data_IF_638261115749
#
_entry.id   IF_638261115749
#
_cell.length_a   1.000
_cell.length_b   1.000
_cell.length_c   1.000
_cell.angle_alpha   90.00
_cell.angle_beta   90.00
_cell.angle_gamma   90.00
#
_symmetry.space_group_name_H-M   'P 1'
#
loop_
_entity.id
_entity.type
_entity.pdbx_description
1 polymer ?
#
# COMPACT_ATOMS: atom_id res chain seq x y z
N UNK A 1 29.42 -10.16 -0.66
CA UNK A 1 30.09 -8.90 -0.55
C UNK A 1 29.36 -7.93 0.69
N UNK A 2 30.37 -7.67 1.34
CA UNK A 2 29.75 -6.79 2.51
C UNK A 2 29.31 -5.47 2.79
N UNK A 3 28.16 -5.18 3.30
CA UNK A 3 27.82 -3.91 3.30
C UNK A 3 27.92 -2.78 4.63
N UNK A 4 27.16 -1.71 4.78
CA UNK A 4 27.41 -0.57 6.39
C UNK A 4 26.82 -1.39 7.51
N UNK A 5 25.34 -2.32 7.12
CA UNK A 5 24.92 -3.03 8.00
C UNK A 5 25.14 -4.21 8.25
N UNK A 6 26.35 -4.73 7.72
CA UNK A 6 27.24 -6.07 8.24
C UNK A 6 27.89 -5.79 9.24
N UNK A 7 28.19 -4.20 10.05
CA UNK A 7 28.65 -3.91 11.53
C UNK A 7 27.79 -3.80 12.26
N UNK A 8 27.00 -4.14 12.01
CA UNK A 8 25.91 -4.22 13.03
C UNK A 8 25.77 -5.79 14.31
N UNK A 9 25.35 -6.09 14.64
CA UNK A 9 24.37 -7.53 15.29
C UNK A 9 23.34 -7.86 14.62
N UNK A 10 22.81 -8.00 13.50
CA UNK A 10 21.68 -7.87 13.01
C UNK A 10 21.56 -9.07 11.98
N UNK A 11 22.46 -10.15 11.67
CA UNK A 11 22.71 -11.01 10.93
C UNK A 11 21.33 -12.28 11.31
N UNK A 12 20.68 -12.99 10.63
CA UNK A 12 19.71 -13.84 10.80
C UNK A 12 20.29 -14.65 9.93
N UNK A 13 21.57 -15.27 9.23
CA UNK A 13 22.06 -16.20 8.12
C UNK A 13 23.54 -15.90 8.28
N UNK A 14 24.43 -16.96 8.55
CA UNK A 14 25.83 -16.69 7.99
C UNK A 14 26.23 -15.98 6.94
N UNK A 15 25.42 -15.56 5.80
CA UNK A 15 25.51 -14.78 4.86
C UNK A 15 25.58 -13.13 5.32
N UNK A 16 26.22 -12.56 4.49
CA UNK A 16 26.03 -10.81 4.73
C UNK A 16 24.86 -10.20 4.02
N UNK A 17 24.27 -9.43 4.74
CA UNK A 17 23.11 -8.18 4.70
C UNK A 17 22.63 -8.61 3.23
N UNK A 18 23.23 -8.37 2.09
CA UNK A 18 23.32 -8.28 0.89
C UNK A 18 22.70 -9.76 0.26
N UNK A 19 22.78 -10.34 0.89
CA UNK A 19 22.32 -11.96 0.70
C UNK A 19 20.74 -12.59 1.06
N UNK A 20 19.33 -12.35 0.67
CA UNK A 20 18.18 -12.94 1.69
C UNK A 20 19.27 -14.56 2.02
N UNK A 21 18.16 -14.72 2.93
CA UNK A 21 18.00 -16.16 3.44
C UNK A 21 17.49 -17.02 2.62
N UNK A 22 16.61 -16.85 1.41
CA UNK A 22 16.28 -17.65 0.32
C UNK A 22 16.90 -17.34 -0.75
N UNK A 23 16.36 -18.29 -1.64
CA UNK A 23 16.40 -18.43 -3.27
C UNK A 23 15.22 -17.91 -4.33
N UNK A 24 14.24 -17.83 -3.47
CA UNK A 24 12.96 -17.53 -4.10
C UNK A 24 13.61 -15.95 -4.90
N UNK A 25 13.23 -16.53 -6.95
CA UNK A 25 12.98 -15.14 -7.46
C UNK A 25 11.80 -13.73 -6.88
N UNK A 26 11.14 -14.31 -6.12
CA UNK A 26 10.27 -13.09 -5.88
C UNK A 26 10.25 -12.70 -4.47
N UNK A 27 11.97 -12.50 -3.80
CA UNK A 27 11.95 -12.11 -2.40
C UNK A 27 11.77 -11.04 -2.54
N UNK A 28 11.41 -9.80 -1.82
CA UNK A 28 11.11 -8.34 -1.98
C UNK A 28 11.04 -7.56 -0.63
N UNK A 29 11.51 -6.23 -0.70
CA UNK A 29 11.76 -5.84 0.80
C UNK A 29 10.96 -4.26 0.22
N UNK A 30 9.82 -3.82 0.58
CA UNK A 30 9.22 -2.86 0.50
C UNK A 30 8.75 -1.69 1.50
N UNK A 31 9.07 -0.25 1.32
CA UNK A 31 8.68 0.73 2.04
C UNK A 31 7.27 1.02 1.19
N UNK A 32 6.07 1.21 1.53
CA UNK A 32 5.16 1.75 1.12
C UNK A 32 3.99 2.94 1.43
N UNK A 33 3.83 4.02 1.00
CA UNK A 33 3.36 5.22 1.92
C UNK A 33 1.85 5.62 1.05
N UNK A 34 0.82 5.97 1.88
CA UNK A 34 0.35 6.96 1.37
C UNK A 34 -0.19 8.51 1.86
N UNK A 35 -0.74 9.27 1.26
CA UNK A 35 -1.09 10.69 2.62
C UNK A 35 -2.27 11.45 1.73
N UNK A 36 -3.02 11.88 2.46
CA UNK A 36 -4.35 12.47 1.62
C UNK A 36 -4.74 13.18 2.64
N UNK A 37 -5.17 14.12 2.09
CA UNK A 37 -6.35 15.43 2.92
C UNK A 37 -7.54 14.64 3.56
N UNK A 38 -7.69 15.56 4.58
CA UNK A 38 -8.85 15.06 5.82
C UNK A 38 -10.14 15.96 5.25
N UNK A 39 -10.19 16.10 4.24
CA UNK A 39 -11.23 16.67 3.64
C UNK A 39 -11.73 15.71 1.75
N UNK A 40 -10.56 15.01 1.79
CA UNK A 40 -10.83 14.59 0.70
C UNK A 40 -10.33 15.00 -1.11
N UNK A 41 -9.88 16.18 -0.28
CA UNK A 41 -9.02 16.85 -2.02
C UNK A 41 -8.03 16.51 -2.68
N UNK A 42 -7.21 15.58 -1.97
CA UNK A 42 -6.16 15.00 -2.80
C UNK A 42 -6.00 13.76 -2.04
N UNK A 43 -5.22 13.01 -2.63
CA UNK A 43 -4.36 11.63 -2.69
C UNK A 43 -2.85 12.61 -3.26
N UNK A 44 -1.70 11.22 -2.60
CA UNK A 44 -0.45 10.60 -3.24
C UNK A 44 -0.13 9.49 -2.56
N UNK A 45 0.25 9.00 -3.48
CA UNK A 45 1.17 7.47 -3.32
C UNK A 45 2.62 7.52 -3.42
N UNK A 46 3.17 6.53 -2.58
CA UNK A 46 4.75 6.47 -2.54
C UNK A 46 4.68 4.96 -2.53
N UNK A 47 5.78 4.01 -3.31
CA UNK A 47 6.38 3.16 -3.42
C UNK A 47 7.70 3.03 -3.75
N UNK A 48 8.49 2.18 -2.59
CA UNK A 48 10.10 1.47 -3.03
C UNK A 48 9.88 0.25 -2.60
N UNK A 49 10.78 -0.58 -3.46
CA UNK A 49 11.18 -1.93 -3.28
C UNK A 49 12.00 -2.27 -3.99
N UNK A 50 12.84 -3.23 -3.49
CA UNK A 50 14.25 -3.70 -3.81
C UNK A 50 13.70 -5.75 -3.97
N UNK A 51 14.24 -5.94 -4.81
CA UNK A 51 14.07 -7.21 -5.10
C UNK A 51 15.84 -7.73 -5.40
N UNK A 52 16.12 -8.76 -4.09
CA UNK A 52 17.14 -9.27 -4.41
C UNK A 52 17.82 -10.07 -5.40
N UNK A 53 17.07 -10.58 -5.74
CA UNK A 53 17.10 -12.10 -7.26
C UNK A 53 16.89 -11.84 -8.37
N UNK A 54 15.92 -10.17 -8.41
CA UNK A 54 15.95 -9.33 -9.49
C UNK A 54 16.50 -8.64 -10.37
N UNK A 55 17.69 -8.50 -9.24
CA UNK A 55 18.86 -7.09 -9.33
C UNK A 55 18.41 -5.91 -9.89
N UNK A 56 17.29 -5.59 -8.79
CA UNK A 56 16.19 -4.55 -9.02
C UNK A 56 15.96 -3.63 -7.54
N UNK A 57 16.13 -2.29 -8.19
CA UNK A 57 15.21 -1.32 -6.94
C UNK A 57 14.53 -0.84 -7.65
N UNK A 58 13.23 -0.67 -7.54
CA UNK A 58 12.26 0.35 -8.07
C UNK A 58 12.08 1.65 -7.10
N UNK A 59 11.00 2.68 -7.66
CA UNK A 59 10.37 3.63 -6.76
C UNK A 59 9.03 3.98 -8.11
N UNK A 60 8.55 4.48 -7.38
CA UNK A 60 6.94 5.14 -7.60
C UNK A 60 6.61 6.26 -7.00
N UNK A 61 6.18 6.98 -6.96
CA UNK A 61 5.14 8.39 -6.79
C UNK A 61 4.31 9.02 -7.86
N UNK A 62 3.25 8.82 -7.26
CA UNK A 62 1.67 9.36 -7.84
C UNK A 62 1.28 10.19 -7.10
N UNK A 63 0.25 11.44 -7.65
CA UNK A 63 -0.43 12.47 -7.11
C UNK A 63 -2.01 12.57 -8.05
N UNK A 64 -3.06 12.72 -7.16
CA UNK A 64 -3.92 12.94 -7.93
C UNK A 64 -4.91 14.32 -6.87
N UNK A 65 -5.37 15.35 -7.31
CA UNK A 65 -6.58 16.19 -6.74
C UNK A 65 -7.81 15.68 -7.17
N UNK A 66 -8.85 16.14 -6.27
CA UNK A 66 -10.18 15.95 -6.66
C UNK A 66 -10.65 16.95 -8.04
N UNK A 67 -10.88 16.15 -8.86
CA UNK A 67 -11.76 16.52 -10.15
C UNK A 67 -10.28 16.64 -11.46
N UNK A 68 -9.03 16.43 -11.01
CA UNK A 68 -7.98 16.71 -11.41
C UNK A 68 -6.98 15.42 -12.50
N UNK A 69 -6.42 15.26 -12.96
CA UNK A 69 -5.50 14.01 -13.55
C UNK A 69 -4.67 13.59 -12.24
N UNK A 70 -4.29 11.93 -12.05
CA UNK A 70 -3.37 11.79 -11.93
C UNK A 70 -2.14 11.48 -12.53
N UNK A 71 -0.82 12.45 -11.79
CA UNK A 71 0.35 12.45 -12.15
C UNK A 71 1.23 11.55 -11.58
N UNK A 72 1.85 10.92 -12.38
CA UNK A 72 3.00 9.50 -11.80
C UNK A 72 4.74 10.12 -12.17
N UNK A 73 5.19 9.28 -11.29
CA UNK A 73 6.42 9.14 -11.62
C UNK A 73 7.05 7.80 -11.32
N UNK A 74 7.98 7.09 -12.23
CA UNK A 74 8.27 5.97 -11.94
C UNK A 74 10.21 5.75 -12.24
N UNK A 75 10.77 5.11 -11.31
CA UNK A 75 12.29 4.61 -11.40
C UNK A 75 12.45 3.39 -11.25
N UNK A 76 13.67 2.52 -11.99
CA UNK A 76 14.05 1.60 -11.87
C UNK A 76 15.70 1.81 -11.73
N UNK A 77 16.40 0.73 -11.12
CA UNK A 77 17.82 0.77 -11.35
C UNK A 77 18.14 -0.93 -10.86
N UNK A 78 19.41 -0.91 -11.19
CA UNK A 78 20.06 -2.36 -10.37
C UNK A 78 20.02 -1.76 -9.38
N UNK A 79 20.02 -2.83 -8.44
CA UNK A 79 19.45 -2.99 -7.18
C UNK A 79 21.09 -2.57 -6.58
N UNK A 80 21.31 -1.63 -5.49
CA UNK A 80 22.72 -1.53 -4.52
C UNK A 80 22.58 -3.17 -3.89
N UNK A 81 24.18 -3.19 -3.70
CA UNK A 81 24.26 -4.42 -2.59
C UNK A 81 24.04 -3.69 -1.07
N UNK A 82 24.84 -2.40 -0.75
CA UNK A 82 24.15 -1.55 0.44
C UNK A 82 22.67 -1.27 0.37
N UNK A 83 22.55 -2.28 1.32
CA UNK A 83 20.56 -2.02 1.74
C UNK A 83 20.47 -0.39 2.57
N UNK A 84 21.18 0.23 3.05
CA UNK A 84 21.16 1.27 3.51
C UNK A 84 20.79 3.04 2.18
N UNK A 85 21.16 2.11 0.81
CA UNK A 85 20.84 3.35 -0.62
C UNK A 85 19.71 3.17 -1.13
N UNK A 86 18.95 3.94 -0.09
CA UNK A 86 17.17 4.07 -0.78
C UNK A 86 17.31 5.10 -1.37
N UNK A 87 17.82 5.00 -2.95
CA UNK A 87 17.68 6.04 -3.77
C UNK A 87 17.26 5.36 -5.21
N UNK A 88 16.68 6.05 -6.34
CA UNK A 88 16.53 5.42 -8.27
C UNK A 88 16.80 6.88 -8.64
N UNK A 89 17.48 7.35 -9.47
CA UNK A 89 17.78 8.47 -10.00
C UNK A 89 17.40 10.18 -9.62
N UNK A 90 16.15 10.80 -9.46
CA UNK A 90 16.33 11.83 -8.70
C UNK A 90 15.13 11.88 -7.54
N UNK A 91 15.05 10.45 -6.64
CA UNK A 91 13.63 9.65 -5.92
C UNK A 91 14.75 9.07 -4.87
N UNK A 92 14.07 9.59 -3.46
CA UNK A 92 15.07 8.84 -2.63
C UNK A 92 13.96 9.00 -1.21
N UNK A 93 14.00 7.94 0.16
CA UNK A 93 13.83 7.82 0.96
C UNK A 93 15.11 7.89 2.52
N UNK A 94 14.98 8.91 3.08
CA UNK A 94 15.57 9.26 3.94
C UNK A 94 14.99 8.83 5.41
N UNK A 95 15.22 7.92 6.32
CA UNK A 95 15.18 7.68 7.30
C UNK A 95 15.72 8.71 8.49
N UNK A 96 15.07 9.70 8.94
CA UNK A 96 15.55 10.14 9.82
C UNK A 96 15.85 9.93 11.29
N UNK A 97 14.74 9.20 12.00
CA UNK A 97 14.77 8.68 13.23
C UNK A 97 13.96 7.22 12.74
N UNK A 98 14.54 6.10 12.67
CA UNK A 98 13.75 4.36 12.43
C UNK A 98 12.31 4.63 13.31
N UNK A 99 11.13 4.21 12.56
CA UNK A 99 10.00 3.68 13.47
C UNK A 99 9.30 5.58 13.57
N UNK A 100 9.47 6.87 13.45
CA UNK A 100 9.54 7.71 13.75
C UNK A 100 8.93 8.44 12.71
N UNK A 101 10.61 8.84 11.89
CA UNK A 101 10.19 10.38 10.92
C UNK A 101 10.98 9.81 9.61
N UNK A 102 10.59 10.01 8.69
CA UNK A 102 11.02 9.49 7.23
C UNK A 102 11.07 10.88 5.97
N UNK A 103 11.99 11.50 5.41
CA UNK A 103 11.81 11.98 4.28
C UNK A 103 11.60 11.48 2.77
N UNK A 104 11.23 11.83 2.32
CA UNK A 104 10.83 11.38 0.42
C UNK A 104 11.04 12.92 -0.15
N UNK A 105 11.70 12.29 -1.34
CA UNK A 105 12.41 13.74 -2.10
C UNK A 105 12.22 12.73 -3.48
N UNK A 106 11.46 13.90 -3.97
CA UNK A 106 11.55 13.91 -5.49
C UNK A 106 11.80 15.40 -6.04
N UNK A 107 13.40 15.10 -6.69
CA UNK A 107 14.07 15.86 -7.50
C UNK A 107 13.23 16.09 -8.62
N UNK A 108 13.59 17.63 -9.42
CA UNK A 108 13.14 17.99 -10.60
C UNK A 108 12.61 16.90 -11.59
N UNK A 109 12.36 16.39 -12.68
CA UNK A 109 12.46 15.63 -13.43
C UNK A 109 11.36 15.62 -14.76
N UNK A 110 11.90 14.93 -15.32
CA UNK A 110 10.95 14.85 -16.59
C UNK A 110 9.69 14.99 -16.68
N UNK A 111 9.34 13.94 -15.66
CA UNK A 111 7.52 13.76 -15.53
C UNK A 111 6.83 14.93 -15.13
N UNK A 112 7.70 16.05 -14.63
CA UNK A 112 7.39 17.12 -14.18
C UNK A 112 6.99 17.16 -12.55
N UNK A 113 6.74 15.71 -11.94
CA UNK A 113 6.51 15.54 -10.43
C UNK A 113 7.65 15.82 -9.62
N UNK A 114 7.38 16.46 -8.84
CA UNK A 114 8.85 16.54 -7.60
C UNK A 114 7.56 16.87 -5.94
N UNK A 115 8.92 16.47 -5.48
CA UNK A 115 8.40 16.49 -3.78
C UNK A 115 9.30 16.67 -2.76
N UNK A 116 9.27 17.02 -2.07
CA UNK A 116 9.97 17.14 -0.68
C UNK A 116 9.17 17.12 0.83
N UNK A 117 8.41 15.94 1.17
CA UNK A 117 7.80 15.33 2.49
C UNK A 117 8.37 15.26 3.34
N UNK A 118 7.69 14.97 4.54
CA UNK A 118 8.02 14.41 5.76
C UNK A 118 7.13 13.61 6.17
N UNK A 119 7.30 12.14 7.07
CA UNK A 119 6.50 11.62 7.46
C UNK A 119 6.67 11.48 8.96
N UNK A 120 5.81 12.10 10.08
CA UNK A 120 5.85 11.65 11.28
C UNK A 120 4.91 11.07 11.81
N UNK A 121 5.08 9.85 12.91
CA UNK A 121 4.62 8.43 13.23
C UNK A 121 3.73 9.42 13.92
N UNK A 122 2.83 8.86 14.13
CA UNK A 122 1.72 9.21 15.24
C UNK A 122 0.73 8.00 15.67
N UNK A 123 1.39 6.56 15.99
CA UNK A 123 1.11 5.29 16.06
C UNK A 123 2.46 4.79 16.28
N UNK A 124 2.57 4.10 17.48
CA UNK A 124 3.01 2.55 17.26
C UNK A 124 3.09 1.92 16.17
N UNK A 125 4.30 0.96 16.03
CA UNK A 125 3.84 -0.17 14.17
C UNK A 125 2.75 -0.91 15.04
N UNK A 126 2.06 -1.05 14.29
CA UNK A 126 1.06 -2.11 14.06
C UNK A 126 1.33 -3.54 13.04
N UNK A 127 1.78 -4.81 13.87
CA UNK A 127 2.43 -5.76 12.86
C UNK A 127 0.81 -6.17 12.59
N UNK A 128 0.90 -6.62 10.97
CA UNK A 128 -0.33 -7.48 10.63
C UNK A 128 0.26 -8.88 10.64
N UNK A 129 -0.79 -9.61 10.96
CA UNK A 129 -0.54 -11.77 10.42
C UNK A 129 0.52 -11.76 9.94
N UNK A 130 1.11 -12.92 9.83
CA UNK A 130 1.88 -13.05 8.29
C UNK A 130 0.97 -13.85 7.58
N UNK A 131 1.41 -13.36 6.40
CA UNK A 131 0.81 -13.61 5.09
C UNK A 131 0.88 -14.87 4.86
N UNK A 132 0.51 -16.11 4.71
CA UNK A 132 1.38 -17.27 3.70
C UNK A 132 -0.17 -18.28 2.98
N UNK A 133 0.50 -17.65 1.58
CA UNK A 133 -0.78 -18.51 0.65
C UNK A 133 0.11 -19.25 -0.10
N UNK A 134 -0.57 -20.75 -0.32
CA UNK A 134 0.05 -21.67 -1.45
C UNK A 134 -0.50 -22.06 -2.69
N UNK A 135 0.37 -21.95 -3.96
CA UNK A 135 -0.20 -23.28 -5.25
C UNK A 135 0.31 -24.04 -5.15
N UNK A 136 -0.34 -25.41 -4.92
CA UNK A 136 0.25 -26.66 -4.97
C UNK A 136 1.01 -26.72 -4.03
N UNK A 137 2.57 -27.46 -4.34
CA UNK A 137 3.11 -27.58 -3.22
C UNK A 137 4.29 -26.21 -2.89
N UNK A 138 4.04 -25.20 -3.90
CA UNK A 138 4.77 -23.82 -3.87
C UNK A 138 4.40 -22.95 -3.24
N UNK A 139 4.99 -22.64 -2.03
CA UNK A 139 4.34 -21.01 -0.93
C UNK A 139 4.72 -19.83 -2.33
N UNK A 140 3.72 -19.04 -2.77
CA UNK A 140 3.29 -18.10 -3.54
C UNK A 140 2.82 -16.65 -2.56
N UNK A 141 3.17 -16.53 -1.62
CA UNK A 141 2.80 -15.70 -1.00
C UNK A 141 3.79 -16.36 0.55
N UNK A 142 4.86 -15.12 1.34
CA UNK A 142 5.40 -15.64 2.75
C UNK A 142 5.63 -13.91 3.46
N UNK A 143 4.92 -13.34 3.54
CA UNK A 143 4.91 -11.98 4.04
C UNK A 143 4.99 -11.52 5.42
N UNK A 144 5.77 -10.59 5.62
CA UNK A 144 5.45 -9.87 7.12
C UNK A 144 5.16 -8.92 6.57
N UNK A 145 4.31 -7.82 7.24
CA UNK A 145 3.53 -5.95 7.36
C UNK A 145 3.83 -5.49 8.82
N UNK A 146 4.32 -4.61 8.65
CA UNK A 146 3.90 -3.59 9.79
C UNK A 146 3.18 -2.40 8.84
N UNK A 147 1.91 -1.65 9.55
CA UNK A 147 1.52 -0.42 9.31
C UNK A 147 1.75 0.79 10.68
N UNK A 148 2.02 2.04 9.62
CA UNK A 148 2.15 3.11 11.20
C UNK A 148 1.22 4.18 10.54
N UNK A 149 0.74 4.61 11.54
CA UNK A 149 -0.45 5.98 11.04
C UNK A 149 0.48 7.38 11.42
N UNK A 150 0.00 7.98 10.31
CA UNK A 150 0.99 9.45 11.22
C UNK A 150 0.32 10.55 10.22
N UNK A 151 1.07 11.76 10.28
CA UNK A 151 1.04 13.34 9.18
C UNK A 151 1.93 13.39 8.35
N UNK A 152 1.65 14.25 7.34
CA UNK A 152 3.11 14.57 6.23
C UNK A 152 3.16 16.00 5.87
N UNK A 153 3.99 16.45 5.72
CA UNK A 153 4.12 18.01 6.08
C UNK A 153 5.15 18.25 4.88
N UNK A 154 4.90 18.94 4.32
CA UNK A 154 5.92 19.37 2.83
C UNK A 154 5.47 20.39 1.54
N UNK A 155 5.68 19.87 0.43
CA UNK A 155 5.10 20.09 -0.43
C UNK A 155 4.90 18.73 -1.81
N UNK A 156 4.48 19.03 -2.89
CA UNK A 156 4.00 18.22 -4.11
C UNK A 156 4.53 19.51 -5.54
N UNK A 157 4.89 19.38 -6.29
CA UNK A 157 4.77 19.84 -7.57
C UNK A 157 4.27 18.86 -8.62
N UNK A 158 3.65 19.51 -9.44
CA UNK A 158 2.98 18.26 -10.60
C UNK A 158 2.56 19.43 -11.67
N UNK A 159 2.32 18.82 -13.40
CA UNK A 159 2.03 19.68 -14.17
C UNK A 159 0.79 20.48 -13.90
N UNK A 160 -0.20 20.38 -13.58
CA UNK A 160 -1.24 21.32 -13.27
C UNK A 160 -0.95 22.17 -12.18
N UNK A 161 -0.13 21.98 -11.12
CA UNK A 161 0.34 22.87 -9.88
C UNK A 161 0.92 22.35 -9.16
N UNK A 162 0.98 23.81 -7.69
CA UNK A 162 1.69 22.86 -6.58
C UNK A 162 1.06 23.10 -5.32
N UNK A 163 0.89 21.90 -4.45
CA UNK A 163 0.11 21.03 -3.56
C UNK A 163 1.14 21.37 -2.40
N UNK A 164 0.47 22.70 -1.35
CA UNK A 164 0.90 22.42 0.11
C UNK A 164 0.34 21.35 0.83
N UNK A 165 1.41 20.46 1.58
CA UNK A 165 0.97 19.41 2.57
C UNK A 165 1.37 19.93 3.77
N UNK A 166 0.33 19.94 4.98
CA UNK A 166 0.74 20.04 6.47
C UNK A 166 0.28 19.21 7.36
N UNK A 167 0.51 19.04 8.08
CA UNK A 167 0.56 17.93 9.46
C UNK A 167 -0.58 18.01 9.82
N UNK A 168 -1.25 19.72 10.25
CA UNK A 168 -2.54 19.36 10.42
C UNK A 168 -4.04 18.58 9.45
N UNK A 169 -3.46 18.80 8.44
CA UNK A 169 -4.65 18.66 7.14
C UNK A 169 -3.94 16.95 6.44
N UNK A 170 -2.79 16.75 6.60
CA UNK A 170 -2.64 15.62 5.99
C UNK A 170 -2.45 14.31 6.95
N UNK A 171 -3.25 13.48 6.55
CA UNK A 171 -2.94 11.73 7.13
C UNK A 171 -2.18 11.58 5.80
N UNK A 172 -1.31 9.75 6.81
CA UNK A 172 -0.51 8.85 5.62
C UNK A 172 -0.52 7.68 6.43
N UNK A 173 -0.61 6.57 5.85
CA UNK A 173 -0.07 5.32 6.41
C UNK A 173 1.66 5.00 5.97
N UNK A 174 2.03 4.54 6.74
CA UNK A 174 3.31 3.71 6.14
C UNK A 174 2.91 2.32 5.85
N UNK A 175 3.41 1.68 5.24
CA UNK A 175 3.62 0.03 5.50
C UNK A 175 4.76 -0.31 5.05
N UNK A 176 4.84 -1.24 5.51
CA UNK A 176 6.52 -2.13 5.56
C UNK A 176 6.34 -3.66 5.00
N UNK A 177 6.29 -4.19 4.06
CA UNK A 177 6.46 -5.37 3.92
C UNK A 177 7.72 -6.17 3.28
N UNK A 178 8.24 -7.31 3.84
CA UNK A 178 8.57 -7.64 2.95
C UNK A 178 8.66 -9.52 3.44
N UNK A 179 9.38 -10.43 2.44
CA UNK A 179 9.16 -11.67 1.84
C UNK A 179 9.06 -12.11 0.70
N UNK A 180 7.85 -13.13 0.39
CA UNK A 180 8.16 -13.67 -1.00
C UNK A 180 6.85 -13.38 -1.42
N UNK A 181 6.56 -12.63 -2.56
CA UNK A 181 5.12 -12.89 -3.07
C UNK A 181 5.33 -12.59 -5.02
N UNK A 182 4.76 -12.62 -5.53
CA UNK A 182 5.07 -12.88 -7.10
C UNK A 182 4.89 -11.11 -7.65
N UNK A 183 5.87 -10.79 -8.19
CA UNK A 183 6.14 -9.65 -8.44
C UNK A 183 6.95 -9.56 -9.90
N UNK A 184 7.14 -8.61 -10.95
CA UNK A 184 7.21 -8.57 -12.27
C UNK A 184 7.15 -9.04 -12.74
N UNK A 185 7.15 -9.53 -14.08
CA UNK A 185 6.96 -10.56 -15.34
C UNK A 185 6.53 -11.71 -15.08
N UNK A 186 5.61 -12.56 -15.69
CA UNK A 186 5.29 -14.04 -15.05
C UNK A 186 6.27 -14.74 -15.11
N UNK A 187 6.47 -15.53 -13.78
CA UNK A 187 7.20 -16.81 -14.62
C UNK A 187 6.93 -17.93 -15.54
N UNK A 188 7.75 -18.14 -16.10
CA UNK A 188 7.46 -19.27 -17.72
C UNK A 188 8.30 -20.81 -16.96
N UNK A 189 7.64 -21.76 -17.57
CA UNK A 189 8.09 -22.50 -17.61
C UNK A 189 6.76 -23.89 -16.50
N UNK A 190 7.15 -24.59 -15.99
CA UNK A 190 6.52 -26.00 -15.51
C UNK A 190 4.92 -26.26 -15.99
N UNK A 191 4.11 -26.80 -15.60
CA UNK A 191 2.86 -27.16 -15.63
C UNK A 191 2.20 -25.80 -15.68
N UNK A 192 1.07 -25.57 -16.34
CA UNK A 192 -0.16 -24.40 -16.48
C UNK A 192 -0.55 -24.58 -15.13
N UNK A 193 -0.87 -23.23 -14.37
CA UNK A 193 -1.35 -22.80 -13.10
C UNK A 193 -2.51 -21.78 -13.63
N UNK A 194 -3.43 -22.36 -13.47
CA UNK A 194 -4.72 -21.51 -13.60
C UNK A 194 -4.68 -20.32 -12.21
N UNK A 195 -4.93 -19.18 -13.45
CA UNK A 195 -5.01 -17.78 -12.07
C UNK A 195 -5.96 -17.75 -11.40
N UNK A 196 -5.42 -17.53 -10.12
CA UNK A 196 -6.59 -18.11 -8.82
C UNK A 196 -7.12 -16.35 -8.57
N UNK A 197 -8.27 -15.92 -8.54
CA UNK A 197 -9.24 -15.02 -8.07
C UNK A 197 -8.25 -14.26 -6.73
N UNK A 198 -8.41 -13.16 -6.83
CA UNK A 198 -8.41 -12.35 -6.01
C UNK A 198 -9.21 -11.07 -5.06
N UNK A 199 -9.92 -11.52 -3.61
CA UNK A 199 -10.82 -10.59 -3.40
C UNK A 199 -9.74 -9.94 -1.99
N UNK A 200 -9.25 -8.59 -2.43
CA UNK A 200 -8.60 -7.99 -0.92
C UNK A 200 -9.34 -6.78 -0.33
N UNK A 201 -8.97 -6.25 0.46
CA UNK A 201 -9.65 -4.87 1.28
C UNK A 201 -8.92 -4.73 2.27
N UNK A 202 -8.35 -3.70 2.16
CA UNK A 202 -7.28 -2.80 3.45
C UNK A 202 -7.59 -1.51 3.58
N UNK A 203 -8.47 -1.51 5.06
CA UNK A 203 -9.17 0.02 5.26
C UNK A 203 -8.30 0.58 6.76
N UNK A 204 -7.25 1.30 6.13
CA UNK A 204 -7.14 2.41 7.34
C UNK A 204 -7.84 3.46 7.98
N UNK A 205 -8.09 3.55 9.08
CA UNK A 205 -9.19 4.72 9.20
C UNK A 205 -8.47 5.75 10.30
N UNK A 206 -8.70 6.73 10.34
CA UNK A 206 -8.51 8.08 11.21
C UNK A 206 -9.42 8.27 12.10
N UNK A 207 -9.29 8.54 13.31
CA UNK A 207 -10.14 9.16 13.66
C UNK A 207 -9.76 9.81 14.92
N UNK A 208 -10.56 11.14 16.00
CA UNK A 208 -9.94 11.97 16.39
C UNK A 208 -9.11 11.44 17.39
N UNK A 209 -9.35 10.01 18.19
CA UNK A 209 -8.51 9.82 19.01
C UNK A 209 -7.73 8.42 18.91
N UNK A 210 -7.89 8.12 18.23
CA UNK A 210 -7.60 6.23 17.58
C UNK A 210 -8.00 6.48 15.92
N UNK A 211 -6.86 4.99 15.78
CA UNK A 211 -6.95 4.35 14.03
C UNK A 211 -7.99 3.42 14.38
N UNK A 212 -8.31 2.71 13.11
CA UNK A 212 -9.03 1.50 13.21
C UNK A 212 -8.00 1.05 12.01
N UNK A 213 -7.74 -0.21 11.62
CA UNK A 213 -7.41 -1.00 10.35
C UNK A 213 -8.13 -2.57 10.77
N UNK A 214 -8.76 -2.77 8.83
CA UNK A 214 -9.49 -3.94 8.61
C UNK A 214 -8.64 -4.19 7.64
N UNK A 215 -8.47 -5.50 7.48
CA UNK A 215 -8.01 -6.40 6.19
C UNK A 215 -8.76 -7.53 6.16
N UNK A 216 -8.42 -7.33 4.76
CA UNK A 216 -9.55 -8.65 4.32
C UNK A 216 -8.91 -9.26 2.91
N UNK A 217 -8.78 -10.44 2.99
CA UNK A 217 -8.30 -11.43 1.88
C UNK A 217 -9.36 -12.65 1.96
N UNK A 218 -10.24 -12.99 0.83
CA UNK A 218 -11.33 -13.80 0.60
C UNK A 218 -10.81 -14.65 -0.50
N UNK A 219 -10.97 -15.93 -0.37
CA UNK A 219 -11.18 -16.83 -1.17
C UNK A 219 -12.24 -16.62 -2.44
N UNK A 220 -12.51 -17.32 -3.46
CA UNK A 220 -13.58 -17.16 -4.72
C UNK A 220 -14.75 -17.10 -4.38
N UNK A 221 -15.00 -18.23 -3.12
CA UNK A 221 -16.53 -18.13 -2.54
C UNK A 221 -17.07 -17.58 -1.38
N UNK A 222 -15.72 -16.64 -1.19
CA UNK A 222 -15.53 -15.76 0.12
C UNK A 222 -15.18 -16.35 1.48
N UNK A 223 -14.38 -17.08 1.02
CA UNK A 223 -13.56 -17.88 2.51
C UNK A 223 -12.83 -17.12 2.70
N UNK A 224 -12.66 -16.64 4.26
CA UNK A 224 -11.75 -16.04 4.83
C UNK A 224 -10.54 -16.83 5.03
N UNK A 225 -9.54 -16.20 3.61
CA UNK A 225 -8.39 -16.32 3.88
C UNK A 225 -7.11 -15.55 5.41
N UNK A 226 -7.59 -14.14 5.04
CA UNK A 226 -7.01 -13.26 6.27
C UNK A 226 -8.31 -12.49 6.79
N UNK A 227 -8.44 -12.24 7.94
CA UNK A 227 -9.31 -11.28 8.63
C UNK A 227 -8.81 -10.72 9.40
N UNK A 228 -8.51 -9.71 9.76
CA UNK A 228 -8.01 -8.79 10.55
C UNK A 228 -8.78 -7.33 11.16
N UNK A 229 -8.92 -6.84 12.12
CA UNK A 229 -9.09 -6.02 12.69
C UNK A 229 -8.36 -5.15 13.71
N UNK A 230 -8.03 -4.07 14.19
CA UNK A 230 -7.12 -3.40 15.13
C UNK A 230 -7.36 -2.14 15.40
N UNK A 231 -7.98 -1.83 16.55
CA UNK A 231 -7.98 -0.24 17.00
C UNK A 231 -6.72 -0.18 18.18
N UNK A 232 -6.39 1.19 17.45
CA UNK A 232 -4.71 1.79 18.22
C UNK A 232 -4.73 3.16 18.70
N UNK A 233 -4.16 3.40 19.64
CA UNK A 233 -4.05 4.46 19.80
C UNK A 233 -3.78 5.98 19.07
N UNK A 234 -4.22 7.25 18.74
CA UNK A 234 -3.78 8.14 18.07
C UNK A 234 -2.94 9.46 18.98
N UNK A 235 -1.70 9.54 18.29
CA UNK A 235 -1.42 10.50 19.26
C UNK A 235 -1.04 11.61 19.13
N UNK A 236 -1.10 12.88 19.66
CA UNK A 236 -0.78 14.12 18.83
C UNK A 236 0.38 14.59 18.66
N UNK A 237 1.34 14.16 18.59
CA UNK A 237 2.79 14.07 18.49
C UNK A 237 3.93 12.83 18.32
N UNK A 238 4.25 12.78 17.63
CA UNK A 238 5.70 11.61 17.20
C UNK A 238 6.48 11.46 18.66
N UNK A 239 6.63 12.31 19.46
CA UNK A 239 7.19 12.41 20.86
C UNK A 239 6.20 11.57 22.09
N UNK A 240 4.91 11.46 21.75
CA UNK A 240 4.27 10.64 22.24
C UNK A 240 3.70 9.36 22.55
N UNK A 241 4.81 8.96 20.97
CA UNK A 241 4.14 7.62 20.79
C UNK A 241 5.27 6.81 21.57
N UNK A 242 4.89 5.60 22.05
CA UNK A 242 5.62 4.91 23.23
C UNK A 242 6.79 4.39 22.75
N UNK A 243 7.16 4.06 21.88
CA UNK A 243 8.02 3.10 21.29
C UNK A 243 8.00 2.47 19.99
N UNK A 244 8.23 1.33 19.77
CA UNK A 244 8.00 0.57 18.63
C UNK A 244 6.52 0.11 18.43
N UNK A 245 6.35 -0.21 19.58
CA UNK A 245 4.81 -1.21 19.74
C UNK A 245 4.12 -0.56 21.00
N UNK A 246 3.00 -0.37 20.84
CA UNK A 246 1.68 -0.52 21.93
C UNK A 246 1.43 -1.27 22.50
N UNK A 247 1.15 -1.64 23.94
CA UNK A 247 0.26 -2.87 24.68
C UNK A 247 -0.66 -2.31 24.56
N UNK A 248 -1.50 -1.21 24.22
CA UNK A 248 -2.82 -0.76 24.15
C UNK A 248 -3.39 -1.35 22.71
N UNK A 249 -2.54 -1.83 22.02
CA UNK A 249 -3.29 -2.08 20.96
C UNK A 249 -4.66 -2.85 20.80
N UNK A 250 -5.86 -2.65 20.48
CA UNK A 250 -6.77 -4.05 20.57
C UNK A 250 -6.73 -4.85 19.28
N UNK A 251 -6.60 -5.84 19.20
CA UNK A 251 -7.26 -7.02 18.07
C UNK A 251 -8.28 -7.21 18.24
N UNK A 252 -9.28 -6.80 16.82
CA UNK A 252 -10.53 -7.78 16.95
C UNK A 252 -10.73 -9.21 16.75
N UNK A 253 -11.33 -9.44 17.68
CA UNK A 253 -11.96 -11.60 17.12
C UNK A 253 -12.30 -11.50 16.18
N UNK A 254 -12.83 -10.70 15.24
CA UNK A 254 -13.08 -11.05 13.86
C UNK A 254 -13.72 -9.45 12.95
N UNK A 255 -13.42 -9.60 11.76
CA UNK A 255 -13.79 -8.38 10.93
C UNK A 255 -14.93 -8.95 10.20
N UNK A 256 -15.44 -7.79 9.65
CA UNK A 256 -16.65 -8.66 8.15
C UNK A 256 -16.76 -7.23 7.34
N UNK A 257 -17.05 -7.66 6.04
CA UNK A 257 -17.39 -6.50 5.46
C UNK A 257 -18.59 -6.61 4.63
N UNK A 258 -19.15 -5.53 3.82
CA UNK A 258 -19.98 -5.67 2.77
C UNK A 258 -19.55 -4.52 2.05
N UNK A 259 -19.54 -4.67 0.49
CA UNK A 259 -19.26 -4.08 -0.73
C UNK A 259 -20.69 -3.24 -1.50
N UNK A 260 -21.25 -2.20 -1.50
CA UNK A 260 -21.86 -2.06 -2.91
C UNK A 260 -20.99 -1.04 -3.99
N UNK A 261 -20.98 -2.12 -4.91
CA UNK A 261 -20.40 -1.29 -6.52
C UNK A 261 -21.36 -0.66 -7.22
N UNK A 262 -20.17 -0.03 -7.97
CA UNK A 262 -20.86 1.33 -8.82
C UNK A 262 -21.28 0.00 -10.10
N UNK A 263 -22.37 0.18 -10.67
CA UNK A 263 -22.95 -0.55 -11.87
C UNK A 263 -22.27 -0.76 -12.91
N UNK A 264 -21.87 -1.63 -13.75
CA UNK A 264 -20.71 -2.02 -14.55
C UNK A 264 -19.62 -2.29 -14.57
N UNK A 265 -18.88 -2.27 -12.75
CA UNK A 265 -17.36 -2.24 -12.53
C UNK A 265 -17.02 -2.78 -11.49
N UNK A 266 -16.36 -2.72 -10.90
CA UNK A 266 -15.86 -3.19 -9.32
C UNK A 266 -15.28 -2.27 -8.31
N UNK A 267 -15.41 -1.02 -8.78
CA UNK A 267 -15.23 -0.17 -8.10
C UNK A 267 -16.60 0.38 -6.62
N UNK A 268 -15.87 0.43 -5.25
CA UNK A 268 -16.94 0.34 -4.63
C UNK A 268 -17.43 1.99 -4.60
N UNK A 269 -19.17 1.78 -4.50
CA UNK A 269 -19.76 3.31 -4.26
C UNK A 269 -19.74 3.26 -2.89
N UNK A 270 -20.04 2.47 -2.03
CA UNK A 270 -20.12 2.40 -0.50
C UNK A 270 -19.35 1.27 0.12
N UNK A 271 -18.82 0.89 0.98
CA UNK A 271 -18.72 -0.15 1.68
C UNK A 271 -19.14 -0.07 3.48
N UNK A 272 -19.35 -1.45 4.11
CA UNK A 272 -19.19 -1.22 5.71
C UNK A 272 -18.49 -1.90 5.80
N UNK A 273 -17.80 -1.86 7.22
CA UNK A 273 -16.73 -2.92 8.09
C UNK A 273 -17.66 -2.70 9.71
N UNK A 274 -17.37 -4.06 9.85
CA UNK A 274 -17.83 -4.88 11.38
C UNK A 274 -16.59 -4.92 11.76
N UNK A 275 -15.96 -4.63 13.03
CA UNK A 275 -15.03 -4.61 13.71
C UNK A 275 -15.86 -5.21 15.22
N UNK A 276 -15.60 -6.84 14.98
CA UNK A 276 -15.89 -7.57 16.22
C UNK A 276 -14.96 -7.76 17.28
N UNK A 277 -15.30 -7.26 18.22
CA UNK A 277 -14.12 -7.45 19.89
C UNK A 277 -14.26 -8.55 20.31
N UNK A 278 -13.48 -9.11 21.68
CA UNK A 278 -13.31 -10.65 22.21
C UNK A 278 -15.04 -10.84 23.26
N UNK A 279 -15.99 -9.58 23.24
CA UNK A 279 -16.60 -9.50 24.01
C UNK A 279 -17.66 -9.77 23.45
N UNK A 280 -17.63 -9.95 21.81
CA UNK A 280 -18.74 -9.97 21.05
C UNK A 280 -19.21 -8.93 20.36
N UNK A 281 -18.97 -7.58 21.21
CA UNK A 281 -19.54 -6.54 20.95
C UNK A 281 -19.32 -6.24 19.22
N UNK A 282 -20.33 -5.37 18.58
CA UNK A 282 -19.58 -5.22 17.20
C UNK A 282 -20.22 -3.63 16.75
N UNK A 283 -18.91 -3.31 16.22
CA UNK A 283 -19.14 -1.65 15.72
C UNK A 283 -18.70 -1.98 14.32
N UNK A 284 -20.05 -1.18 13.50
CA UNK A 284 -20.29 -1.09 12.47
C UNK A 284 -19.72 0.20 11.68
N UNK A 285 -18.91 0.35 10.66
CA UNK A 285 -18.12 1.56 9.98
C UNK A 285 -18.74 1.44 8.70
N UNK A 286 -19.65 2.79 8.12
CA UNK A 286 -20.07 3.13 7.14
C UNK A 286 -18.87 3.81 6.52
N UNK A 287 -18.45 3.55 5.18
CA UNK A 287 -17.32 4.11 4.48
C UNK A 287 -18.22 4.62 3.11
N UNK A 288 -17.79 6.45 3.06
CA UNK A 288 -18.32 7.16 1.60
C UNK A 288 -17.09 7.47 0.65
N UNK A 289 -17.15 6.64 -0.37
CA UNK A 289 -15.52 7.16 -1.38
C UNK A 289 -15.93 8.34 -1.61
N UNK A 290 -14.45 9.24 -1.49
CA UNK A 290 -15.01 10.17 -1.68
C UNK A 290 -13.64 11.18 -3.00
N UNK A 291 -12.49 10.37 -3.43
CA UNK A 291 -11.50 10.56 -4.47
C UNK A 291 -10.89 9.52 -4.53
N UNK A 292 -11.07 8.58 -6.01
CA UNK A 292 -10.03 7.99 -6.76
C UNK A 292 -8.72 7.82 -6.73
N UNK A 293 -7.91 6.96 -6.62
CA UNK A 293 -6.12 6.67 -7.06
C UNK A 293 -6.46 5.28 -7.60
N UNK A 294 -5.33 5.69 -8.81
CA UNK A 294 -5.22 4.19 -9.65
C UNK A 294 -3.84 3.84 -9.53
N UNK A 295 -4.11 2.43 -8.42
CA UNK A 295 -2.85 1.70 -8.48
C UNK A 295 -1.58 1.63 -8.91
N UNK A 296 -1.91 1.66 -10.46
CA UNK A 296 -1.01 1.31 -11.81
C UNK A 296 -0.14 2.65 -11.55
N UNK A 297 -0.59 3.71 -10.78
CA UNK A 297 0.66 4.91 -10.63
C UNK A 297 1.18 4.31 -9.90
N UNK A 298 1.79 3.55 -8.73
CA UNK A 298 2.70 2.79 -8.22
C UNK A 298 3.33 1.61 -8.62
N UNK A 299 3.02 1.10 -10.25
CA UNK A 299 3.41 -0.07 -10.79
C UNK A 299 2.87 -0.94 -10.24
N UNK A 300 1.34 -1.08 -9.73
CA UNK A 300 0.68 -2.65 -9.47
C UNK A 300 0.37 -2.43 -10.83
N UNK A 301 -0.24 -3.52 -11.58
CA UNK A 301 -0.15 -4.56 -12.74
C UNK A 301 -0.05 -3.42 -14.31
N UNK A 302 0.84 -2.20 -13.50
CA UNK A 302 1.38 -1.46 -14.68
C UNK A 302 1.75 -2.80 -15.72
N UNK A 303 1.68 -2.15 -17.05
CA UNK A 303 2.19 -2.94 -18.00
C UNK A 303 3.13 -2.51 -18.38
N UNK A 304 4.18 -1.39 -18.31
CA UNK A 304 5.47 -1.07 -18.53
C UNK A 304 6.52 -0.76 -17.46
N UNK A 305 5.87 -0.44 -16.84
CA UNK A 305 6.55 -0.41 -14.99
C UNK A 305 6.44 -0.77 -14.18
N UNK A 306 5.69 -2.36 -14.04
CA UNK A 306 4.97 -3.45 -13.24
C UNK A 306 6.96 -3.45 -12.53
N UNK A 307 5.91 -3.42 -11.05
CA UNK A 307 7.05 -3.53 -9.62
C UNK A 307 8.02 -4.70 -10.39
N UNK A 308 8.99 -4.89 -9.65
CA UNK A 308 10.29 -6.00 -10.17
C UNK A 308 10.06 -6.23 -11.70
N UNK A 309 10.05 -5.00 -12.37
CA UNK A 309 10.16 -5.07 -13.90
C UNK A 309 11.61 -4.32 -14.07
N UNK A 310 13.02 -5.41 -15.16
CA UNK A 310 13.97 -4.20 -15.83
C UNK A 310 13.88 -3.63 -16.66
N UNK A 311 14.47 -2.30 -16.49
CA UNK A 311 14.05 -1.12 -17.11
C UNK A 311 15.47 -0.76 -17.73
N UNK A 312 16.87 -1.07 -17.41
CA UNK A 312 17.88 -0.74 -17.59
C UNK A 312 18.71 -0.19 -16.11
N UNK A 313 19.70 -0.22 -16.21
CA UNK A 313 20.99 0.30 -15.42
C UNK A 313 20.31 1.80 -14.37
N UNK A 314 19.75 2.27 -15.09
CA UNK A 314 19.05 3.13 -14.80
C UNK A 314 17.96 3.84 -15.29
N UNK A 315 16.58 3.90 -15.48
CA UNK A 315 15.65 4.31 -15.67
C UNK A 315 14.80 5.25 -14.79
N UNK A 316 14.06 6.29 -15.80
CA UNK A 316 13.26 7.10 -14.92
C UNK A 316 11.87 7.38 -16.26
N UNK A 317 10.71 7.39 -15.69
CA UNK A 317 9.23 7.53 -16.60
C UNK A 317 8.21 8.47 -15.76
N UNK A 318 7.45 8.58 -17.03
CA UNK A 318 6.35 9.30 -16.03
C UNK A 318 5.07 9.23 -17.06
N UNK A 319 4.13 9.38 -16.24
CA UNK A 319 2.85 9.25 -17.24
C UNK A 319 1.80 10.37 -16.76
N UNK A 320 0.48 10.99 -17.11
CA UNK A 320 -0.83 12.11 -16.56
C UNK A 320 -1.87 11.33 -17.53
N UNK A 321 -2.58 10.84 -16.46
CA UNK A 321 -4.12 10.28 -16.95
C UNK A 321 -5.36 10.76 -16.01
N UNK A 322 -6.45 11.24 -16.58
CA UNK A 322 -8.01 11.08 -16.45
C UNK A 322 -8.31 9.94 -15.48
N UNK A 323 -8.47 9.65 -14.07
CA UNK A 323 -8.93 8.36 -12.92
C UNK A 323 -10.05 8.50 -13.32
N UNK A 324 -10.88 9.07 -14.03
CA UNK A 324 -12.51 9.05 -14.13
C UNK A 324 -12.78 8.63 -15.56
N UNK A 325 -11.36 8.83 -16.71
CA UNK A 325 -11.96 8.15 -18.30
C UNK A 325 -11.13 6.65 -18.46
N UNK A 326 -10.92 6.20 -17.17
CA UNK A 326 -9.92 4.87 -17.37
C UNK A 326 -11.01 3.55 -17.19
N UNK A 327 -10.97 2.80 -18.59
CA UNK A 327 -12.02 1.56 -18.08
C UNK A 327 -11.36 0.60 -16.72
N UNK A 328 -12.39 0.52 -15.97
CA UNK A 328 -11.95 0.30 -14.49
C UNK A 328 -12.36 -1.29 -14.47
N UNK A 329 -12.64 -2.21 -15.77
CA UNK A 329 -12.24 -3.45 -15.93
C UNK A 329 -11.24 -3.57 -16.08
N UNK A 330 -10.00 -2.40 -16.83
CA UNK A 330 -9.06 -3.81 -17.41
C UNK A 330 -8.13 -3.94 -16.16
N UNK A 331 -6.93 -4.77 -16.30
CA UNK A 331 -6.31 -5.11 -15.58
C UNK A 331 -5.45 -4.76 -14.84
N UNK A 332 -4.85 -3.34 -15.45
CA UNK A 332 -4.55 -2.24 -14.17
C UNK A 332 -4.86 -1.18 -14.09
N UNK A 333 -6.07 -0.90 -13.92
CA UNK A 333 -7.22 -0.25 -13.11
C UNK A 333 -8.34 -0.45 -12.69
N UNK A 334 -8.29 -2.32 -12.14
CA UNK A 334 -9.40 -2.73 -11.30
C UNK A 334 -8.65 -2.35 -9.48
N UNK A 335 -6.93 -2.44 -9.34
CA UNK A 335 -6.65 -2.20 -8.24
C UNK A 335 -7.17 -0.58 -8.11
N UNK A 336 -7.75 0.12 -7.10
CA UNK A 336 -7.75 1.41 -6.84
C UNK A 336 -7.47 1.52 -5.11
N UNK A 337 -7.25 2.69 -4.97
CA UNK A 337 -7.37 3.21 -3.34
C UNK A 337 -8.53 4.03 -3.82
N UNK A 338 -9.16 4.40 -2.42
CA UNK A 338 -10.24 5.58 -2.62
C UNK A 338 -10.09 6.22 -1.09
N UNK A 339 -9.99 7.59 -0.81
CA UNK A 339 -10.27 7.84 -0.07
C UNK A 339 -11.44 7.68 0.58
N UNK A 340 -12.00 7.97 1.85
CA UNK A 340 -13.26 7.60 2.14
C UNK A 340 -13.11 8.26 3.89
N UNK A 341 -14.53 8.80 3.96
CA UNK A 341 -15.36 9.09 4.77
C UNK A 341 -15.63 8.74 5.56
N UNK A 342 -15.73 8.23 7.15
CA UNK A 342 -16.01 6.88 7.69
C UNK A 342 -17.01 7.38 8.38
N UNK A 343 -18.26 6.96 9.01
CA UNK A 343 -18.78 7.13 9.82
C UNK A 343 -19.18 5.71 11.01
N UNK A 344 -19.30 5.79 12.34
CA UNK A 344 -19.27 5.29 13.59
C UNK A 344 -20.72 5.71 14.62
N UNK A 345 -21.63 5.54 13.81
CA UNK A 345 -22.49 6.51 14.88
C UNK A 345 -22.72 7.86 14.31
N UNK A 346 -22.33 8.60 15.29
CA UNK A 346 -21.52 9.96 15.29
C UNK A 346 -20.82 10.46 15.26
N UNK A 347 -19.53 9.60 15.37
CA UNK A 347 -18.20 9.66 14.97
C UNK A 347 -18.43 9.98 13.01
N UNK A 348 -17.36 10.26 13.48
CA UNK A 348 -16.31 10.70 12.02
C UNK A 348 -14.76 10.65 11.95
N UNK A 349 -14.27 9.66 11.21
CA UNK A 349 -13.55 9.57 10.18
C UNK A 349 -12.91 9.92 9.10
N UNK A 350 -11.98 10.08 8.72
CA UNK A 350 -10.79 9.72 7.21
C UNK A 350 -10.17 8.47 7.28
N UNK A 351 -9.94 8.05 5.97
CA UNK A 351 -8.94 7.12 5.60
C UNK A 351 -9.08 6.78 4.23
N UNK A 352 -8.70 5.60 4.19
CA UNK A 352 -8.66 5.02 2.72
C UNK A 352 -9.16 3.54 2.96
N UNK A 353 -9.98 3.17 1.78
CA UNK A 353 -10.31 1.89 1.35
C UNK A 353 -9.68 1.54 -0.32
N UNK A 354 -8.48 0.47 -0.06
CA UNK A 354 -7.60 -0.11 -1.08
C UNK A 354 -9.14 -1.39 -1.10
N UNK A 355 -8.76 -1.63 -2.43
CA UNK A 355 -9.71 -2.82 -3.65
C UNK A 355 -9.01 -3.57 -4.48
N UNK A 356 -8.73 -4.55 -4.38
CA UNK A 356 -8.89 -5.12 -5.77
C UNK A 356 -9.63 -6.56 -5.89
N UNK A 357 -10.22 -6.83 -6.93
CA UNK A 357 -11.14 -7.76 -7.10
C UNK A 357 -10.97 -8.61 -8.39
N UNK A 358 -9.99 -9.68 -8.87
CA UNK A 358 -9.75 -9.93 -9.67
C UNK A 358 -10.44 -11.59 -9.93
N UNK A 359 -10.82 -11.77 -10.51
CA UNK A 359 -11.48 -13.49 -11.02
C UNK A 359 -13.20 -13.67 -10.48
N UNK A 360 -13.92 -14.80 -10.09
CA UNK A 360 -14.65 -14.98 -9.34
C UNK A 360 -15.02 -14.77 -8.19
N UNK A 361 -15.57 -14.00 -7.84
CA UNK A 361 -16.25 -13.68 -6.24
C UNK A 361 -17.54 -13.97 -5.59
N UNK A 362 -17.91 -14.98 -5.62
CA UNK A 362 -19.53 -15.35 -5.29
C UNK A 362 -20.49 -14.32 -4.90
N UNK A 363 -20.14 -13.74 -3.44
CA UNK A 363 -20.01 -12.88 -2.31
C UNK A 363 -20.71 -11.60 -3.08
N UNK A 364 -20.11 -11.14 -4.31
CA UNK A 364 -20.53 -10.15 -4.87
C UNK A 364 -21.01 -10.77 -6.49
N UNK A 365 -21.56 -11.69 -6.50
CA UNK A 365 -21.79 -12.07 -7.59
C UNK A 365 -21.30 -12.12 -9.16
N UNK A 366 -19.69 -12.00 -9.29
CA UNK A 366 -19.18 -11.84 -9.71
C UNK A 366 -18.26 -13.26 -10.66
N UNK A 367 -18.87 -13.55 -11.92
CA UNK A 367 -18.68 -15.07 -11.87
C UNK A 367 -17.58 -14.90 -13.13
N UNK A 368 -17.07 -14.34 -13.68
CA UNK A 368 -15.80 -13.81 -14.47
C UNK A 368 -14.35 -13.29 -14.21
N UNK A 369 -13.53 -13.20 -14.77
CA UNK A 369 -12.51 -12.13 -13.94
C UNK A 369 -12.24 -10.90 -14.14
N UNK A 370 -13.46 -10.62 -15.11
CA UNK A 370 -13.47 -9.20 -15.50
C UNK A 370 -15.26 -8.40 -15.48
N UNK A 371 -15.99 -9.15 -15.34
CA UNK A 371 -16.72 -8.78 -15.11
C UNK A 371 -17.36 -7.71 -13.67
N UNK A 372 -18.10 -7.09 -14.28
CA UNK A 372 -18.75 -5.48 -13.30
C UNK A 372 -20.26 -5.79 -12.86
N UNK A 373 -20.35 -5.50 -11.38
CA UNK A 373 -21.69 -5.65 -10.57
C UNK A 373 -22.77 -5.06 -11.61
N UNK A 374 -23.69 -5.78 -11.23
CA UNK A 374 -24.90 -5.73 -12.00
C UNK A 374 -26.03 -4.43 -11.50
#
# INVERSE_FOLDING_TARGET
MLNKLDDYPIHQTPEPIAHPATSDRNVYDRTWFNGYANDGSYYFGIGMAIYPHRDILDCAFSVVEQGGRQHCFYGSRRAPLERTDMSVGPFRIEIIEPMKRVRVVLEDNKSGVSCDLTFSARTASIQEGRQTLWSGARRVMDATRFDQFGRWNGVVRHPDGEMKVSDDMCFGTKDRSWGVRRVGEPETGGAPVMPGGIFFLWAPLVWDDHISHAIFFDGPKGEALVREGIVAPLYKSEADVPGVEDGRDQRMATTRHRVTYVPGTRLASSAEIDLVDHDGQTRTIELEPVLKFQMKGLGYTHPEWGQGMWKGELETGGESFDPRQVDPLQPENIHVQQVVRAHDGARRGIGVLEQICIGPYAPSGFADYFDGAK
#
